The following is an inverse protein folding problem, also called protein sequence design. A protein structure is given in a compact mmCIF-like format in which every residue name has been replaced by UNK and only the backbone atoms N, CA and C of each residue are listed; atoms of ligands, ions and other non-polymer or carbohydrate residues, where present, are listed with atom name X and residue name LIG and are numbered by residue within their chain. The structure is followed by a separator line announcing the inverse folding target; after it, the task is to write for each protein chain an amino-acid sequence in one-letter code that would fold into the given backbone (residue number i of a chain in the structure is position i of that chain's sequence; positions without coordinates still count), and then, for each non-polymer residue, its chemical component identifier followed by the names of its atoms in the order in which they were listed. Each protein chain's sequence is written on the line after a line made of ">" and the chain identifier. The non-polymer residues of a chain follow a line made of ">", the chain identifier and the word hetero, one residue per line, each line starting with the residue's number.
data_IF_543644067462
#
_entry.id   IF_543644067462
#
_cell.length_a   1.000
_cell.length_b   1.000
_cell.length_c   1.000
_cell.angle_alpha   90.00
_cell.angle_beta   90.00
_cell.angle_gamma   90.00
#
_symmetry.space_group_name_H-M   'P 1'
#
loop_
_entity.id
_entity.type
_entity.pdbx_description
1 polymer ?
#
# COMPACT_ATOMS: atom_id res chain seq x y z
N UNK A 1 11.75 14.13 -4.47
CA UNK A 1 11.90 12.62 -6.29
C UNK A 1 11.32 11.66 -5.29
N UNK A 2 10.91 10.57 -5.99
CA UNK A 2 10.15 8.92 -5.17
C UNK A 2 10.80 8.13 -5.83
N UNK A 3 10.92 6.69 -5.19
CA UNK A 3 11.65 5.57 -5.98
C UNK A 3 10.94 4.84 -7.04
N UNK A 4 11.29 5.03 -8.30
CA UNK A 4 10.28 4.65 -9.51
C UNK A 4 11.06 3.04 -9.62
N UNK A 5 10.43 2.10 -9.85
CA UNK A 5 11.01 0.82 -10.08
C UNK A 5 10.19 0.40 -11.10
N UNK A 6 10.66 -0.76 -11.96
CA UNK A 6 10.44 -1.38 -12.99
C UNK A 6 11.02 -3.09 -13.23
N UNK A 7 11.13 -3.58 -14.39
CA UNK A 7 11.33 -4.82 -14.94
C UNK A 7 12.97 -4.23 -15.29
N UNK A 8 13.82 -3.35 -15.52
CA UNK A 8 14.81 -3.08 -16.05
C UNK A 8 15.16 -2.50 -14.93
N UNK A 9 15.00 -1.75 -13.77
CA UNK A 9 15.74 -1.63 -12.56
C UNK A 9 15.05 -0.18 -11.84
N UNK A 10 15.32 0.37 -10.86
CA UNK A 10 14.96 1.63 -10.06
C UNK A 10 15.63 2.48 -10.45
N UNK A 11 14.57 3.77 -10.29
CA UNK A 11 15.60 5.13 -10.83
C UNK A 11 14.62 6.08 -9.99
N UNK A 12 15.07 7.34 -9.30
CA UNK A 12 14.97 8.41 -8.74
C UNK A 12 13.46 9.23 -9.84
N UNK A 13 12.09 9.45 -9.34
CA UNK A 13 11.66 9.92 -10.65
C UNK A 13 10.32 10.99 -9.27
N UNK A 14 9.90 11.96 -10.50
CA UNK A 14 9.14 12.77 -9.77
C UNK A 14 7.46 12.20 -10.32
N UNK A 15 7.08 11.08 -11.34
CA UNK A 15 6.53 10.31 -11.67
C UNK A 15 6.40 9.03 -11.35
N UNK A 16 7.35 8.95 -9.97
CA UNK A 16 7.09 7.57 -9.55
C UNK A 16 6.15 6.83 -9.12
N UNK A 17 5.11 6.00 -9.45
CA UNK A 17 4.35 4.86 -9.28
C UNK A 17 4.57 4.86 -7.90
N UNK A 18 3.13 4.94 -6.83
CA UNK A 18 3.09 4.18 -5.57
C UNK A 18 3.65 3.07 -5.04
N UNK A 19 4.30 2.81 -4.01
CA UNK A 19 4.64 1.29 -3.43
C UNK A 19 4.09 0.73 -2.59
N UNK A 20 3.38 0.18 -2.63
CA UNK A 20 2.77 -0.95 -1.28
C UNK A 20 3.39 -1.56 -0.85
N UNK A 21 3.09 -1.37 0.62
CA UNK A 21 3.94 -2.06 1.61
C UNK A 21 2.96 -3.44 2.40
N UNK A 22 2.97 -4.58 2.26
CA UNK A 22 2.43 -5.54 2.82
C UNK A 22 3.21 -6.35 3.67
N UNK A 23 3.20 -6.35 5.21
CA UNK A 23 3.78 -7.39 6.05
C UNK A 23 3.29 -8.84 6.00
N UNK A 24 3.90 -9.37 5.51
CA UNK A 24 4.71 -10.69 5.71
C UNK A 24 4.41 -11.10 6.93
N UNK A 25 3.47 -12.37 7.82
CA UNK A 25 3.04 -12.35 9.77
C UNK A 25 4.33 -13.27 9.82
N UNK A 26 4.59 -14.56 8.57
CA UNK A 26 5.47 -15.36 9.09
C UNK A 26 6.64 -14.79 9.21
N UNK A 27 7.06 -14.58 8.46
CA UNK A 27 8.88 -14.07 8.53
C UNK A 27 8.91 -12.41 8.88
N UNK A 28 7.56 -11.72 9.13
CA UNK A 28 7.69 -10.20 9.36
C UNK A 28 8.44 -9.60 8.97
N UNK A 29 8.93 -10.03 7.55
CA UNK A 29 9.15 -9.21 6.43
C UNK A 29 8.35 -8.15 5.59
N UNK A 30 8.62 -7.42 4.62
CA UNK A 30 7.53 -6.93 3.80
C UNK A 30 7.81 -7.69 2.78
N UNK A 31 6.73 -7.29 1.97
CA UNK A 31 6.82 -7.99 -0.14
C UNK A 31 6.22 -6.18 -0.21
N UNK A 32 7.27 -5.57 -0.95
CA UNK A 32 7.02 -4.70 -1.58
C UNK A 32 6.73 -4.47 -3.05
N UNK A 33 5.44 -3.88 -3.36
CA UNK A 33 4.77 -4.05 -4.65
C UNK A 33 4.35 -3.06 -5.40
N UNK A 34 4.03 -3.07 -6.99
CA UNK A 34 3.85 -1.69 -7.58
C UNK A 34 2.76 -2.41 -9.03
N UNK A 35 1.83 -1.90 -8.86
CA UNK A 35 1.23 -2.40 -10.73
C UNK A 35 0.87 -4.23 -10.41
N UNK A 36 0.86 -4.46 -9.09
CA UNK A 36 0.67 -6.39 -8.65
C UNK A 36 2.35 -7.06 -9.23
N UNK A 37 3.52 -6.42 -9.49
CA UNK A 37 4.60 -6.95 -9.60
C UNK A 37 5.72 -6.53 -7.90
N UNK A 38 6.09 -7.17 -7.97
CA UNK A 38 7.18 -7.52 -6.59
C UNK A 38 8.22 -7.17 -6.71
N UNK A 39 9.26 -5.70 -5.83
CA UNK A 39 9.86 -5.20 -5.55
C UNK A 39 10.99 -6.59 -5.44
N UNK A 40 12.31 -7.11 -6.58
CA UNK A 40 12.90 -7.85 -6.24
C UNK A 40 14.31 -7.69 -6.50
N UNK A 41 15.23 -7.54 -5.24
CA UNK A 41 16.59 -8.21 -5.73
C UNK A 41 17.30 -9.10 -6.50
N UNK A 42 17.82 -8.29 -7.43
CA UNK A 42 18.46 -8.97 -8.60
C UNK A 42 20.16 -8.31 -8.57
N UNK A 43 21.05 -9.02 -8.09
CA UNK A 43 22.42 -8.70 -7.92
C UNK A 43 22.34 -7.47 -7.14
N UNK A 44 23.02 -6.49 -8.13
CA UNK A 44 23.34 -5.47 -7.62
C UNK A 44 22.18 -4.38 -8.02
N UNK A 45 21.22 -4.32 -8.10
CA UNK A 45 19.37 -4.10 -8.30
C UNK A 45 18.60 -4.33 -7.91
N UNK A 46 17.56 -3.61 -8.02
CA UNK A 46 16.11 -3.90 -6.88
C UNK A 46 15.34 -3.79 -8.91
N UNK A 47 14.41 -4.77 -9.07
CA UNK A 47 13.58 -4.47 -10.17
C UNK A 47 12.13 -4.66 -9.95
N UNK A 48 11.02 -5.28 -10.38
CA UNK A 48 10.03 -4.92 -10.74
C UNK A 48 9.84 -6.78 -11.25
N UNK A 49 9.19 -7.56 -10.37
CA UNK A 49 9.28 -9.07 -11.26
C UNK A 49 7.76 -9.51 -10.38
N UNK A 50 7.21 -11.01 -11.45
CA UNK A 50 6.17 -11.55 -10.88
C UNK A 50 6.37 -12.37 -9.52
N UNK A 51 5.55 -12.21 -8.86
CA UNK A 51 5.75 -12.86 -7.18
C UNK A 51 6.06 -14.52 -7.52
N UNK A 52 7.25 -14.99 -7.09
CA UNK A 52 7.86 -16.30 -7.20
C UNK A 52 8.21 -17.03 -5.79
N UNK A 53 7.58 -15.97 -4.23
CA UNK A 53 7.65 -16.37 -3.27
C UNK A 53 9.45 -17.07 -2.41
N UNK A 54 10.32 -16.51 -3.35
CA UNK A 54 11.92 -16.13 -2.83
C UNK A 54 11.91 -15.03 -1.96
N UNK A 55 13.29 -15.91 -0.93
CA UNK A 55 13.61 -14.35 -0.16
C UNK A 55 14.00 -13.09 -0.84
N UNK A 56 14.09 -13.29 -2.02
CA UNK A 56 14.67 -11.72 -2.71
C UNK A 56 13.65 -11.08 -3.18
N UNK A 57 12.47 -11.15 -2.77
CA UNK A 57 11.49 -10.39 -2.58
C UNK A 57 10.96 -9.97 -1.45
N UNK A 58 11.10 -9.86 -0.46
CA UNK A 58 11.31 -9.85 1.29
C UNK A 58 12.18 -8.84 1.29
N UNK A 59 11.74 -7.69 2.00
CA UNK A 59 12.62 -6.76 2.61
C UNK A 59 12.07 -6.12 4.57
N UNK A 60 13.66 -5.94 4.84
CA UNK A 60 13.86 -5.54 5.91
C UNK A 60 13.07 -3.99 5.92
N UNK A 61 12.32 -3.47 6.64
CA UNK A 61 11.70 -2.06 6.53
C UNK A 61 11.88 -1.26 8.26
N UNK A 62 12.84 -0.81 8.44
CA UNK A 62 13.51 -0.39 9.83
C UNK A 62 13.51 1.18 9.79
N UNK A 63 12.91 2.09 10.58
CA UNK A 63 13.41 3.35 11.00
C UNK A 63 14.49 3.70 11.44
N UNK A 64 14.81 4.09 10.46
CA UNK A 64 16.60 5.02 11.07
C UNK A 64 16.48 6.85 11.29
N UNK A 65 17.55 7.44 11.12
CA UNK A 65 17.94 8.77 11.02
C UNK A 65 17.39 9.24 9.69
N UNK A 66 16.62 10.22 9.27
CA UNK A 66 15.90 10.62 8.07
C UNK A 66 14.83 9.94 7.70
N UNK A 67 14.73 8.74 8.19
CA UNK A 67 12.92 7.95 8.06
C UNK A 67 13.27 6.63 8.07
N UNK A 68 13.77 5.99 6.95
CA UNK A 68 13.23 4.45 6.79
C UNK A 68 14.40 3.51 5.99
N UNK A 69 15.00 3.13 6.15
CA UNK A 69 15.65 1.83 5.69
C UNK A 69 14.92 0.61 5.04
N UNK A 70 15.19 0.68 3.81
CA UNK A 70 14.83 -0.50 3.23
C UNK A 70 15.79 -1.82 2.87
N UNK A 71 15.85 -2.61 3.40
CA UNK A 71 16.72 -3.51 3.29
C UNK A 71 16.57 -4.89 2.95
N UNK A 72 17.21 -5.28 1.55
CA UNK A 72 16.51 -7.02 0.85
C UNK A 72 16.73 -8.03 2.15
N UNK A 73 16.18 -9.42 2.34
CA UNK A 73 16.49 -10.23 2.75
C UNK A 73 17.99 -10.91 3.19
N UNK A 74 18.94 -10.58 2.25
CA UNK A 74 20.59 -10.74 1.94
C UNK A 74 21.11 -9.81 2.67
N UNK A 75 20.44 -8.69 2.84
CA UNK A 75 21.11 -7.83 3.87
C UNK A 75 21.55 -6.58 3.12
N UNK A 76 21.00 -6.11 1.40
CA UNK A 76 21.35 -5.38 0.92
C UNK A 76 21.05 -4.56 0.91
N UNK A 77 21.26 -2.68 1.24
CA UNK A 77 20.24 -1.56 1.91
C UNK A 77 19.80 -0.90 0.28
N UNK A 78 18.76 -0.61 -0.35
CA UNK A 78 18.06 0.47 -1.39
C UNK A 78 18.87 1.49 -1.08
N UNK A 79 19.56 1.99 -2.02
CA UNK A 79 20.48 2.95 -1.95
C UNK A 79 20.37 4.13 -3.21
N UNK A 80 20.71 5.26 -2.88
CA UNK A 80 20.44 6.25 -3.85
C UNK A 80 22.04 6.70 -4.22
N UNK A 81 22.43 6.52 -5.83
CA UNK A 81 23.45 6.32 -6.25
C UNK A 81 24.02 7.55 -6.29
N UNK A 82 25.11 7.75 -5.57
CA UNK A 82 26.09 8.94 -5.52
C UNK A 82 25.06 9.92 -4.74
N UNK A 83 23.96 9.65 -4.10
CA UNK A 83 23.52 11.09 -3.16
C UNK A 83 22.95 12.24 -4.87
N UNK A 84 22.57 11.95 -5.46
CA UNK A 84 22.17 12.69 -6.62
C UNK A 84 20.57 13.07 -6.45
N UNK A 85 20.32 14.04 -6.52
CA UNK A 85 18.92 14.39 -6.90
C UNK A 85 18.74 14.91 -7.73
N UNK A 86 19.17 13.79 -8.73
CA UNK A 86 18.73 14.37 -10.50
C UNK A 86 17.25 13.27 -10.79
N UNK A 87 16.76 13.61 -11.87
CA UNK A 87 15.63 12.87 -12.09
C UNK A 87 16.11 11.96 -13.39
N UNK A 88 15.59 10.27 -12.67
CA UNK A 88 16.04 9.47 -13.49
C UNK A 88 17.76 9.04 -12.91
N UNK A 89 18.19 9.51 -11.96
CA UNK A 89 19.03 9.17 -10.73
C UNK A 89 19.27 7.20 -10.17
N UNK A 90 20.00 6.95 -10.68
CA UNK A 90 20.05 5.53 -10.68
C UNK A 90 19.29 5.16 -9.31
N UNK A 91 18.87 4.26 -8.96
CA UNK A 91 18.42 3.68 -7.64
C UNK A 91 19.61 2.29 -7.41
N UNK A 92 20.37 1.80 -6.29
CA UNK A 92 20.42 0.43 -6.55
C UNK A 92 20.71 -0.13 -5.73
N UNK A 93 21.35 -0.87 -5.24
CA UNK A 93 21.46 -2.23 -4.66
C UNK A 93 23.05 -1.81 -3.58
N UNK A 94 23.80 -1.50 -1.89
CA UNK A 94 24.44 -1.31 -1.68
C UNK A 94 24.74 -1.41 -0.33
N UNK A 95 25.86 -2.06 0.35
CA UNK A 95 26.14 -2.65 1.73
C UNK A 95 25.76 -1.15 2.37
N UNK A 96 24.97 -1.66 3.57
CA UNK A 96 24.24 -0.89 4.22
C UNK A 96 25.86 0.25 4.77
N UNK A 97 25.50 1.48 4.55
CA UNK A 97 26.60 2.86 5.17
C UNK A 97 25.89 3.69 6.31
N UNK A 98 24.63 3.51 6.62
CA UNK A 98 23.91 4.66 7.44
C UNK A 98 23.61 6.19 7.23
N UNK A 99 24.08 6.41 5.61
CA UNK A 99 24.77 7.68 4.93
C UNK A 99 23.10 7.87 4.41
N UNK A 100 22.54 9.51 4.53
CA UNK A 100 21.21 9.85 4.01
C UNK A 100 20.99 8.56 2.43
N UNK A 101 21.85 8.73 1.59
CA UNK A 101 21.24 7.98 0.14
C UNK A 101 20.78 6.33 0.62
N UNK A 102 20.76 5.95 2.03
CA UNK A 102 19.85 4.55 2.41
C UNK A 102 18.68 5.23 3.30
N UNK A 103 18.29 6.08 3.33
CA UNK A 103 17.25 6.76 4.18
C UNK A 103 16.20 6.91 3.25
N UNK A 104 14.74 6.96 3.31
CA UNK A 104 13.93 6.61 2.64
C UNK A 104 12.81 7.89 3.36
N UNK A 105 12.46 8.69 3.19
CA UNK A 105 10.91 9.36 3.34
C UNK A 105 9.73 8.55 2.79
N UNK A 106 8.85 7.79 3.96
CA UNK A 106 7.51 7.01 3.18
C UNK A 106 6.66 8.01 3.93
N UNK A 107 6.09 8.52 2.75
CA UNK A 107 4.86 9.94 2.57
C UNK A 107 3.44 9.14 1.87
N UNK A 108 2.51 9.65 2.09
CA UNK A 108 1.03 8.86 1.25
C UNK A 108 1.17 9.31 0.10
N UNK A 109 0.58 8.64 -0.91
CA UNK A 109 0.50 8.66 -2.47
C UNK A 109 0.27 10.70 -2.98
N UNK A 110 0.98 11.21 -3.29
CA UNK A 110 0.41 12.32 -4.28
C UNK A 110 -0.89 12.34 -4.84
N UNK A 111 -1.62 11.62 -5.14
CA UNK A 111 -2.75 11.30 -4.70
C UNK A 111 -3.57 10.61 -4.04
N UNK A 112 -3.98 11.74 -3.17
CA UNK A 112 -4.56 10.65 -2.18
C UNK A 112 -6.11 9.37 -2.64
N UNK A 113 -5.95 8.18 -2.12
CA UNK A 113 -7.25 7.45 -2.40
C UNK A 113 -8.31 8.03 -1.85
N UNK A 114 -9.15 8.83 -2.86
CA UNK A 114 -10.78 9.33 -2.51
C UNK A 114 -11.39 8.59 -2.37
N UNK A 115 -11.62 7.20 -2.43
CA UNK A 115 -12.05 6.36 -1.44
C UNK A 115 -11.31 5.17 -1.42
N UNK A 116 -11.65 4.41 -0.47
CA UNK A 116 -10.80 3.42 0.02
C UNK A 116 -11.68 2.08 -0.85
N UNK A 117 -10.68 0.93 -0.88
CA UNK A 117 -10.88 -0.20 -1.66
C UNK A 117 -11.75 -1.08 -1.04
N UNK A 118 -13.12 -1.27 -1.97
CA UNK A 118 -14.04 -2.34 -1.37
C UNK A 118 -15.22 -2.21 -2.28
N UNK A 119 -16.71 -2.94 -1.96
CA UNK A 119 -17.83 -3.23 -3.26
C UNK A 119 -18.47 -1.67 -2.65
N UNK A 120 -18.49 -1.02 -4.09
CA UNK A 120 -19.41 0.26 -3.74
C UNK A 120 -20.89 -0.24 -4.39
N UNK A 121 -21.73 0.31 -4.19
CA UNK A 121 -22.92 0.59 -5.04
C UNK A 121 -22.78 1.89 -5.53
N UNK A 122 -22.83 2.16 -6.83
CA UNK A 122 -22.87 3.63 -7.48
C UNK A 122 -24.23 4.18 -7.87
N UNK A 123 -24.75 4.58 -6.54
CA UNK A 123 -25.97 5.45 -6.39
C UNK A 123 -26.22 6.11 -7.21
N UNK A 124 -27.44 6.30 -7.64
CA UNK A 124 -27.78 8.12 -8.07
C UNK A 124 -27.92 9.25 -7.34
N UNK A 125 -27.55 10.14 -7.51
CA UNK A 125 -27.50 11.47 -6.45
C UNK A 125 -28.88 12.13 -6.66
N UNK A 126 -29.64 11.89 -8.23
CA UNK A 126 -30.81 12.33 -8.34
C UNK A 126 -32.09 11.66 -7.76
N UNK A 127 -32.40 10.10 -7.46
CA UNK A 127 -32.41 9.22 -6.72
C UNK A 127 -31.88 7.87 -6.24
N UNK A 128 -31.39 8.27 -4.89
CA UNK A 128 -31.36 7.06 -4.17
C UNK A 128 -31.77 5.42 -4.35
N UNK A 129 -32.88 5.47 -4.89
CA UNK A 129 -32.99 3.88 -4.94
C UNK A 129 -32.36 3.27 -6.83
N UNK A 130 -31.73 4.13 -7.49
CA UNK A 130 -31.82 3.75 -8.50
C UNK A 130 -29.80 3.82 -8.83
N UNK A 131 -29.24 2.89 -9.27
CA UNK A 131 -27.97 2.62 -9.32
C UNK A 131 -27.80 1.55 -10.77
N UNK A 132 -26.33 1.89 -11.17
CA UNK A 132 -25.59 1.25 -12.19
C UNK A 132 -25.55 0.38 -11.59
N UNK A 133 -26.05 -0.52 -12.67
CA UNK A 133 -25.96 -1.99 -13.38
C UNK A 133 -25.47 -1.99 -14.30
N UNK A 134 -24.08 -3.19 -14.05
CA UNK A 134 -23.02 -3.21 -15.45
C UNK A 134 -23.35 -4.54 -15.90
N UNK A 135 -23.57 -4.88 -17.43
CA UNK A 135 -23.56 -6.12 -17.83
C UNK A 135 -22.66 -6.22 -19.16
N UNK A 136 -21.72 -7.29 -19.26
CA UNK A 136 -21.43 -7.35 -21.07
C UNK A 136 -21.77 -6.85 -21.84
N UNK A 137 -22.94 -6.12 -22.23
CA UNK A 137 -23.83 -5.55 -23.08
C UNK A 137 -23.98 -3.99 -22.97
N UNK A 138 -23.14 -3.36 -21.62
CA UNK A 138 -23.31 -2.11 -21.41
C UNK A 138 -23.65 -1.77 -20.00
N UNK A 139 -24.15 -0.59 -19.63
CA UNK A 139 -24.52 -0.24 -18.28
C UNK A 139 -25.97 0.40 -18.31
N UNK A 140 -26.74 0.35 -16.96
CA UNK A 140 -27.85 1.47 -17.09
C UNK A 140 -28.31 1.81 -15.87
N UNK A 141 -29.25 2.30 -15.58
CA UNK A 141 -29.36 2.89 -14.20
C UNK A 141 -30.67 1.40 -14.15
N UNK A 142 -30.53 1.00 -12.56
CA UNK A 142 -31.68 0.13 -11.99
C UNK A 142 -31.87 0.19 -10.74
N UNK A 143 -33.28 0.32 -10.02
CA UNK A 143 -33.33 0.03 -9.25
C UNK A 143 -32.85 -1.44 -8.16
N UNK A 144 -32.77 -2.56 -9.01
CA UNK A 144 -32.12 -3.90 -8.41
C UNK A 144 -30.47 -4.02 -8.82
N UNK A 145 -30.23 -2.79 -9.38
CA UNK A 145 -28.64 -3.02 -9.04
C UNK A 145 -27.79 -3.24 -7.62
N UNK A 146 -27.69 -4.55 -7.20
CA UNK A 146 -26.75 -5.04 -6.29
C UNK A 146 -27.40 -4.56 -4.66
N UNK A 147 -28.11 -5.98 -4.19
CA UNK A 147 -28.06 -6.32 -2.81
C UNK A 147 -26.91 -7.08 -2.98
N UNK A 148 -26.20 -7.05 -1.76
CA UNK A 148 -25.12 -7.65 -1.37
C UNK A 148 -25.68 -9.10 -1.12
N UNK A 149 -25.35 -10.14 -1.71
CA UNK A 149 -25.50 -11.13 -1.61
C UNK A 149 -24.55 -11.14 -0.14
N UNK A 150 -25.95 -11.65 0.95
CA UNK A 150 -25.09 -12.18 2.43
C UNK A 150 -23.70 -12.54 2.27
N UNK A 151 -23.00 -11.66 2.84
CA UNK A 151 -22.01 -11.80 4.55
C UNK A 151 -22.30 -11.14 5.85
N UNK A 152 -22.18 -11.94 6.72
CA UNK A 152 -23.05 -11.43 8.14
C UNK A 152 -22.94 -10.18 8.87
N UNK A 153 -23.91 -9.83 9.31
CA UNK A 153 -23.64 -8.61 9.78
C UNK A 153 -23.08 -8.72 11.51
N UNK A 154 -21.74 -8.65 11.54
CA UNK A 154 -21.28 -8.55 12.80
C UNK A 154 -21.86 -7.11 13.71
N UNK A 155 -22.68 -7.24 14.55
CA UNK A 155 -23.30 -6.68 15.61
C UNK A 155 -22.07 -5.45 16.03
N UNK A 156 -22.05 -4.43 16.24
CA UNK A 156 -21.46 -3.63 16.63
C UNK A 156 -22.02 -3.31 18.28
N UNK A 157 -20.88 -3.80 19.14
CA UNK A 157 -21.33 -3.81 20.33
C UNK A 157 -21.68 -2.29 20.60
N UNK A 158 -23.21 -2.05 20.83
CA UNK A 158 -23.54 -0.65 21.53
C UNK A 158 -22.61 -0.71 22.88
N UNK A 159 -22.28 0.16 23.40
CA UNK A 159 -21.87 0.89 24.79
C UNK A 159 -23.35 0.96 25.07
N UNK A 160 -23.79 0.00 26.35
CA UNK A 160 -24.35 0.67 27.16
C UNK A 160 -23.83 1.84 28.30
N UNK A 161 -24.33 3.33 28.52
CA UNK A 161 -23.80 4.27 29.46
C UNK A 161 -25.08 3.69 30.23
N UNK A 162 -24.39 3.48 31.52
CA UNK A 162 -25.88 2.92 33.29
C UNK A 162 -26.26 4.24 33.53
N UNK A 163 -27.41 4.17 33.75
CA UNK A 163 -28.27 5.12 34.10
C UNK A 163 -27.79 5.28 36.19
N UNK A 164 -28.34 6.56 35.86
CA UNK A 164 -27.95 7.22 37.57
C UNK A 164 -29.33 6.47 37.96
N UNK A 165 -29.34 5.66 39.36
CA UNK A 165 -30.09 4.85 40.06
C UNK A 165 -29.63 5.85 41.81
N UNK A 166 -30.52 6.71 42.37
CA UNK A 166 -30.70 7.50 43.33
C UNK A 166 -30.82 5.90 44.34
N UNK A 167 -30.22 6.27 45.48
CA UNK A 167 -30.68 5.43 47.16
C UNK A 167 -31.59 6.25 47.75
N UNK A 168 -32.81 5.02 48.24
CA UNK A 168 -33.70 5.79 49.27
C UNK A 168 -33.09 5.00 50.70
N UNK A 169 -32.92 5.96 51.52
CA UNK A 169 -32.48 5.26 52.95
C UNK A 169 -33.37 4.62 53.94
N UNK A 170 -33.62 3.53 54.42
CA UNK A 170 -34.58 2.85 55.20
C UNK A 170 -34.66 3.65 56.40
#
# INVERSE_FOLDING_TARGET
>A
MAVSASASGCSLSKGAAALAFERDPATGLYRISSGGMLLTESGRSAVLAGADGSASQLWRVSACEGGYAIVSASGMALDDYAQSTDEGNRVWLHAPNGTAAQAWLLADPAVPRAVDDGDYRLASSLDGSMAVSASASGCSLSSGAGAPSSITQRASPTAASPATATPGTP
#
